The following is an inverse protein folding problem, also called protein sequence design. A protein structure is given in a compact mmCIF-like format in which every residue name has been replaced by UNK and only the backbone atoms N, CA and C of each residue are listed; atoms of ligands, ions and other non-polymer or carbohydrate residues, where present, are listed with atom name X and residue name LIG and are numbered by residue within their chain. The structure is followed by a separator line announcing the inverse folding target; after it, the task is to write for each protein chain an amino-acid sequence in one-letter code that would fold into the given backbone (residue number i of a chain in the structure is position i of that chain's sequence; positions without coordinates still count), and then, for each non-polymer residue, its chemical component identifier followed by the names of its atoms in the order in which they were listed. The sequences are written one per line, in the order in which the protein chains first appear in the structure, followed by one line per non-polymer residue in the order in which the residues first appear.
data_IF_052119162897
#
_entry.id   IF_052119162897
#
_cell.length_a   1.000
_cell.length_b   1.000
_cell.length_c   1.000
_cell.angle_alpha   90.00
_cell.angle_beta   90.00
_cell.angle_gamma   90.00
#
_symmetry.space_group_name_H-M   'P 1'
#
loop_
_entity.id
_entity.type
_entity.pdbx_description
1 polymer ?
#
# COMPACT_ATOMS: atom_id res chain seq x y z
N UNK A 1 -7.53 -34.86 41.06
CA UNK A 1 -6.30 -34.51 39.84
C UNK A 1 -6.97 -33.62 38.48
N UNK A 2 -7.00 -32.76 38.19
CA UNK A 2 -6.95 -31.99 36.39
C UNK A 2 -7.57 -30.44 37.09
N UNK A 3 -6.53 -29.65 37.11
CA UNK A 3 -6.57 -28.27 37.77
C UNK A 3 -5.67 -27.33 36.89
N UNK A 4 -4.55 -28.29 36.65
CA UNK A 4 -3.42 -27.99 36.07
C UNK A 4 -3.32 -26.25 34.30
N UNK A 5 -4.60 -27.34 33.46
CA UNK A 5 -4.51 -26.54 31.90
C UNK A 5 -5.14 -25.68 31.96
N UNK A 6 -5.86 -24.48 32.80
CA UNK A 6 -6.79 -23.58 32.29
C UNK A 6 -5.77 -22.14 32.70
N UNK A 7 -4.93 -22.66 33.60
CA UNK A 7 -4.14 -21.17 33.51
C UNK A 7 -2.57 -20.90 33.03
N UNK A 8 -2.20 -22.57 32.23
CA UNK A 8 -1.23 -22.67 31.35
C UNK A 8 -2.03 -21.78 29.66
N UNK A 9 -3.24 -22.56 29.77
CA UNK A 9 -3.78 -21.48 28.26
C UNK A 9 -3.73 -20.01 28.60
N UNK A 10 -3.97 -19.66 29.62
CA UNK A 10 -4.22 -18.42 29.77
C UNK A 10 -2.69 -17.58 29.92
N UNK A 11 -1.89 -18.02 30.22
CA UNK A 11 -0.49 -17.84 30.31
C UNK A 11 0.43 -17.48 28.59
N UNK A 12 -0.24 -18.63 28.32
CA UNK A 12 -0.01 -18.99 26.51
C UNK A 12 -0.49 -17.77 25.57
N UNK A 13 -2.10 -17.45 26.02
CA UNK A 13 -2.50 -16.17 25.25
C UNK A 13 -1.70 -15.19 25.83
N UNK A 14 -1.47 -14.73 27.26
CA UNK A 14 -0.96 -13.59 27.83
C UNK A 14 0.50 -13.48 26.57
N UNK A 15 1.47 -14.20 26.44
CA UNK A 15 2.56 -14.27 26.04
C UNK A 15 2.28 -14.20 24.44
N UNK A 16 1.18 -14.21 23.58
CA UNK A 16 1.10 -14.04 22.18
C UNK A 16 0.85 -12.30 22.47
N UNK A 17 -0.17 -11.93 22.77
CA UNK A 17 -0.22 -10.57 23.29
C UNK A 17 0.76 -9.55 23.52
N UNK A 18 1.99 -9.98 24.16
CA UNK A 18 2.95 -9.27 24.12
C UNK A 18 4.09 -9.05 23.22
N UNK A 19 4.13 -9.87 21.84
CA UNK A 19 4.93 -10.19 20.94
C UNK A 19 4.47 -9.28 19.68
N UNK A 20 3.24 -8.82 20.23
CA UNK A 20 3.30 -7.49 18.74
C UNK A 20 3.48 -5.97 19.31
N UNK A 21 3.72 -5.77 20.64
CA UNK A 21 3.93 -4.22 21.08
C UNK A 21 5.44 -3.81 20.58
N UNK A 22 5.88 -4.64 19.93
CA UNK A 22 7.39 -3.83 20.05
C UNK A 22 7.64 -3.54 18.43
N UNK A 23 6.97 -4.17 17.35
CA UNK A 23 6.98 -3.93 16.10
C UNK A 23 6.18 -2.77 15.55
N UNK A 24 5.01 -1.67 16.28
CA UNK A 24 4.08 -1.04 15.86
C UNK A 24 4.93 0.83 16.10
N UNK A 25 5.96 0.76 17.00
CA UNK A 25 7.04 1.77 17.13
C UNK A 25 7.66 2.04 15.96
N UNK A 26 8.08 1.07 15.64
CA UNK A 26 9.02 1.34 14.50
C UNK A 26 8.56 1.35 12.88
N UNK A 27 7.38 0.85 12.72
CA UNK A 27 6.69 1.35 11.82
C UNK A 27 6.49 2.38 11.37
N UNK A 28 5.73 3.30 12.44
CA UNK A 28 5.04 4.76 12.72
C UNK A 28 6.53 5.59 12.49
N UNK A 29 7.30 5.34 13.20
CA UNK A 29 8.76 6.26 12.76
C UNK A 29 8.69 5.98 10.96
N UNK A 30 9.31 4.92 10.40
CA UNK A 30 9.06 4.27 8.90
C UNK A 30 8.01 5.47 8.16
N UNK A 31 6.77 5.77 8.56
CA UNK A 31 5.48 6.28 8.28
C UNK A 31 5.84 7.56 7.89
N UNK A 32 6.34 8.12 9.24
CA UNK A 32 6.90 9.94 9.36
C UNK A 32 7.82 10.28 8.36
N UNK A 33 8.85 9.18 8.26
CA UNK A 33 9.84 9.41 7.18
C UNK A 33 9.20 9.70 6.17
N UNK A 34 8.50 8.58 5.63
CA UNK A 34 8.24 8.25 4.21
C UNK A 34 7.24 9.55 3.94
N UNK A 35 6.39 10.37 4.81
CA UNK A 35 5.66 10.92 4.25
C UNK A 35 6.17 12.47 4.39
N UNK A 36 7.44 12.32 5.34
CA UNK A 36 8.24 13.88 5.33
C UNK A 36 8.89 13.76 3.83
N UNK A 37 9.26 12.45 3.62
CA UNK A 37 10.14 12.71 1.78
C UNK A 37 9.16 12.72 1.17
N UNK A 38 8.35 12.57 0.93
CA UNK A 38 7.31 12.59 -0.06
C UNK A 38 6.67 14.21 -0.07
N UNK A 39 6.48 15.47 1.02
CA UNK A 39 6.74 16.38 1.22
C UNK A 39 7.32 17.34 0.75
N UNK A 40 8.88 16.82 1.22
CA UNK A 40 10.23 17.53 0.75
C UNK A 40 10.34 16.92 -0.96
N UNK A 41 9.48 16.63 -2.07
CA UNK A 41 9.23 16.25 -3.09
C UNK A 41 10.88 15.48 -3.65
N UNK A 42 10.83 14.56 -2.40
CA UNK A 42 12.19 13.56 -2.61
C UNK A 42 11.67 11.94 -3.12
N UNK A 43 10.59 12.23 -4.01
CA UNK A 43 9.39 11.08 -4.18
C UNK A 43 10.50 9.49 -4.20
N UNK A 44 11.26 9.59 -5.03
CA UNK A 44 12.47 8.45 -5.10
C UNK A 44 13.06 7.52 -3.67
N UNK A 45 13.18 8.32 -2.90
CA UNK A 45 13.23 8.24 -1.24
C UNK A 45 11.86 8.20 -0.64
N UNK A 46 10.93 8.14 -0.66
CA UNK A 46 9.56 7.99 -0.01
C UNK A 46 8.84 7.25 -0.57
N UNK A 47 9.37 6.42 -2.00
CA UNK A 47 8.89 5.34 -2.57
C UNK A 47 9.39 4.29 -2.09
N UNK A 48 11.06 4.34 -1.85
CA UNK A 48 11.77 3.42 -1.04
C UNK A 48 11.22 3.34 0.75
N UNK A 49 11.18 4.09 1.60
CA UNK A 49 10.02 4.05 2.85
C UNK A 49 9.03 3.28 2.90
N UNK A 50 8.04 4.17 1.79
CA UNK A 50 7.02 3.13 1.60
C UNK A 50 6.90 1.25 1.52
N UNK A 51 8.08 1.29 0.48
CA UNK A 51 8.17 0.19 0.31
C UNK A 51 8.63 -0.98 1.38
N UNK A 52 9.31 0.03 2.54
CA UNK A 52 10.03 -0.64 3.23
C UNK A 52 9.01 -1.02 4.85
N UNK A 53 7.94 0.15 4.76
CA UNK A 53 6.76 -0.34 5.21
C UNK A 53 6.16 -1.61 4.76
N UNK A 54 5.85 -1.55 3.62
CA UNK A 54 5.37 -2.89 2.59
C UNK A 54 6.03 -4.24 2.87
N UNK A 55 7.19 -3.99 3.17
CA UNK A 55 8.17 -5.52 3.50
C UNK A 55 7.51 -5.48 4.96
N UNK A 56 7.10 -5.09 5.80
CA UNK A 56 6.67 -5.44 7.12
C UNK A 56 5.73 -6.32 7.51
N UNK A 57 5.03 -6.59 5.91
CA UNK A 57 3.77 -7.21 5.97
C UNK A 57 2.67 -6.19 6.07
N UNK A 58 2.67 -5.68 6.35
CA UNK A 58 1.98 -3.96 6.33
C UNK A 58 1.40 -3.82 4.99
N UNK A 59 0.34 -4.13 4.70
CA UNK A 59 -0.99 -3.07 3.31
C UNK A 59 -1.85 -3.18 4.13
N UNK A 60 -2.18 -1.65 3.45
CA UNK A 60 -3.27 -0.82 3.70
C UNK A 60 -3.81 -0.12 2.48
N UNK A 61 -5.48 0.67 2.21
CA UNK A 61 -5.62 1.65 1.03
C UNK A 61 -4.65 2.59 1.24
N UNK A 62 -4.69 2.55 2.34
CA UNK A 62 -3.81 4.49 2.55
C UNK A 62 -2.18 4.15 1.85
N UNK A 63 -1.26 2.65 2.37
CA UNK A 63 -0.27 3.18 2.05
C UNK A 63 0.07 2.56 0.46
N UNK A 64 -1.05 1.78 0.04
CA UNK A 64 -0.66 1.65 -1.54
C UNK A 64 -1.08 3.10 -2.10
N UNK A 65 -2.01 4.08 -1.67
CA UNK A 65 -2.19 5.18 -2.11
C UNK A 65 -1.26 5.93 -2.34
N UNK A 66 -0.54 5.99 -1.19
CA UNK A 66 0.84 6.96 -0.68
C UNK A 66 1.71 6.58 -1.84
N UNK A 67 2.44 5.36 -1.80
CA UNK A 67 3.35 4.57 -2.99
C UNK A 67 2.98 5.01 -3.99
N UNK A 68 1.63 4.87 -4.20
CA UNK A 68 0.72 4.76 -5.86
C UNK A 68 1.65 6.74 -5.93
N UNK A 69 0.97 7.63 -4.66
CA UNK A 69 1.39 9.12 -5.27
C UNK A 69 2.69 9.32 -5.54
N UNK A 70 3.71 8.81 -4.78
CA UNK A 70 4.86 8.81 -4.71
C UNK A 70 5.78 8.37 -5.97
N UNK A 71 5.35 7.28 -6.66
CA UNK A 71 5.54 6.71 -7.84
C UNK A 71 5.02 7.53 -8.93
N UNK A 72 3.66 8.09 -8.99
CA UNK A 72 3.25 9.17 -10.13
C UNK A 72 3.38 10.44 -9.57
N UNK A 73 4.57 11.13 -8.94
CA UNK A 73 5.30 12.52 -8.84
C UNK A 73 6.66 12.34 -8.90
N UNK A 74 7.02 10.77 -9.08
CA UNK A 74 8.25 10.14 -9.72
C UNK A 74 8.05 10.40 -11.19
N UNK A 75 6.90 10.11 -11.95
CA UNK A 75 7.05 10.02 -13.36
C UNK A 75 6.82 8.30 -13.77
N UNK A 76 6.81 7.36 -12.66
CA UNK A 76 6.28 5.70 -12.98
C UNK A 76 5.22 5.80 -12.98
N UNK A 77 4.67 6.14 -14.08
CA UNK A 77 2.80 6.15 -14.05
C UNK A 77 2.48 4.51 -13.80
N UNK A 78 2.72 3.27 -14.55
CA UNK A 78 2.83 2.04 -14.21
C UNK A 78 2.61 1.62 -12.99
N UNK A 79 3.70 1.86 -11.81
CA UNK A 79 3.73 1.74 -10.80
C UNK A 79 3.14 2.43 -10.30
N UNK A 80 2.16 3.61 -10.74
CA UNK A 80 1.63 4.37 -9.91
C UNK A 80 0.33 3.81 -10.04
N UNK A 81 -0.43 3.36 -11.24
CA UNK A 81 -1.33 2.41 -11.32
C UNK A 81 -1.57 1.31 -11.22
N UNK A 82 -0.75 0.41 -11.14
CA UNK A 82 -0.74 -0.57 -10.08
C UNK A 82 -0.96 -0.78 -8.10
N UNK A 83 -0.34 0.61 -7.67
CA UNK A 83 -0.71 0.75 -6.09
C UNK A 83 -2.05 1.62 -6.11
N UNK A 84 -2.57 2.19 -7.13
CA UNK A 84 -3.78 2.46 -7.18
C UNK A 84 -5.13 1.39 -7.31
N UNK A 85 -4.62 0.85 -8.32
CA UNK A 85 -5.49 -0.61 -8.06
C UNK A 85 -5.64 -1.29 -6.94
N UNK A 86 -4.21 -1.94 -6.24
CA UNK A 86 -4.50 -2.18 -5.28
C UNK A 86 -5.21 -1.78 -3.63
N UNK A 87 -4.93 -0.24 -4.09
CA UNK A 87 -5.78 0.46 -3.13
C UNK A 87 -6.90 0.68 -3.59
N UNK A 88 -7.43 0.57 -4.59
CA UNK A 88 -8.85 0.61 -5.20
C UNK A 88 -9.21 -1.10 -4.36
N UNK A 89 -8.60 -2.07 -4.35
CA UNK A 89 -9.47 -3.48 -4.05
C UNK A 89 -9.06 -3.22 -2.44
N UNK A 90 -8.84 -2.41 -1.81
CA UNK A 90 -8.86 -2.74 0.05
C UNK A 90 -10.41 -1.60 -0.01
N UNK A 91 -9.82 -0.30 -0.48
CA UNK A 91 -11.39 1.08 -0.51
C UNK A 91 -11.83 0.81 -1.66
N UNK A 92 -12.56 0.02 -2.21
CA UNK A 92 -13.66 0.20 -3.81
C UNK A 92 -14.11 1.43 -3.95
N UNK A 93 -14.61 2.17 -3.19
CA UNK A 93 -15.56 3.35 -3.03
C UNK A 93 -14.82 4.56 -2.96
N UNK A 94 -13.41 4.56 -2.75
CA UNK A 94 -12.31 5.97 -2.03
C UNK A 94 -12.63 6.57 -3.73
N UNK A 95 -13.10 8.06 -3.61
CA UNK A 95 -13.26 8.93 -4.95
C UNK A 95 -11.52 9.29 -5.00
N UNK A 96 -10.73 9.50 -4.10
CA UNK A 96 -9.23 10.42 -4.50
C UNK A 96 -8.43 9.41 -4.90
N UNK A 97 -8.45 7.51 -4.27
CA UNK A 97 -7.96 6.50 -4.72
C UNK A 97 -8.41 6.32 -6.74
N UNK A 98 -9.76 6.44 -6.87
CA UNK A 98 -9.98 6.03 -8.27
C UNK A 98 -10.12 7.59 -9.02
N UNK A 99 -9.68 8.35 -8.48
CA UNK A 99 -9.43 9.88 -9.08
C UNK A 99 -7.91 9.71 -10.06
N UNK A 100 -7.17 9.55 -8.63
CA UNK A 100 -5.50 9.40 -9.41
C UNK A 100 -5.16 8.14 -9.68
N UNK A 101 -6.04 7.05 -9.82
CA UNK A 101 -6.30 6.09 -11.08
C UNK A 101 -6.27 6.37 -12.09
N UNK A 102 -7.35 7.38 -12.41
CA UNK A 102 -7.50 7.85 -13.73
C UNK A 102 -6.94 8.48 -14.52
N UNK A 103 -5.84 9.96 -13.67
CA UNK A 103 -5.06 10.58 -14.02
C UNK A 103 -3.86 9.90 -13.85
N UNK A 104 -3.64 8.81 -13.10
CA UNK A 104 -2.23 8.31 -13.56
C UNK A 104 -2.37 7.33 -15.17
N UNK A 105 -3.43 6.52 -15.25
CA UNK A 105 -3.89 6.28 -16.94
C UNK A 105 -4.00 7.00 -17.99
N UNK A 106 -4.13 8.27 -18.05
CA UNK A 106 -4.16 9.61 -19.31
C UNK A 106 -2.47 9.34 -19.54
N UNK A 107 -1.70 9.27 -18.78
CA UNK A 107 -0.19 9.23 -19.60
C UNK A 107 0.03 7.89 -19.67
N UNK A 108 -0.49 6.47 -19.42
CA UNK A 108 -0.39 5.37 -20.06
C UNK A 108 -0.98 5.17 -21.26
N UNK A 109 -2.19 5.96 -21.56
CA UNK A 109 -3.27 5.59 -22.26
C UNK A 109 -3.05 6.74 -23.80
N UNK A 110 -2.28 8.00 -23.53
CA UNK A 110 -1.90 8.52 -24.76
C UNK A 110 -0.24 8.17 -25.59
N UNK A 111 0.19 6.92 -24.74
CA UNK A 111 1.05 5.86 -24.85
C UNK A 111 1.24 4.42 -25.66
N UNK A 112 -0.12 4.29 -25.83
CA UNK A 112 -0.82 2.68 -26.25
C UNK A 112 -2.11 3.10 -27.60
N UNK A 113 -1.30 2.73 -28.93
CA UNK A 113 -2.25 2.82 -29.78
C UNK A 113 -3.30 1.87 -29.38
N UNK A 114 -4.26 2.44 -29.21
CA UNK A 114 -5.79 1.01 -28.99
C UNK A 114 -5.65 -0.27 -29.95
N UNK A 115 -5.40 -0.87 -29.00
CA UNK A 115 -5.15 -2.15 -29.81
C UNK A 115 -6.63 -2.29 -30.92
N UNK A 116 -6.32 -2.94 -32.54
CA UNK A 116 -7.41 -2.30 -33.30
C UNK A 116 -8.82 -3.49 -32.60
N UNK A 117 -10.10 -2.99 -32.38
CA UNK A 117 -11.12 -3.54 -32.11
C UNK A 117 -11.18 -4.76 -32.76
N UNK A 118 -11.24 -6.14 -32.18
CA UNK A 118 -11.25 -7.56 -33.26
C UNK A 118 -12.43 -6.80 -34.08
N UNK A 119 -12.41 -6.98 -35.84
CA UNK A 119 -13.83 -6.85 -35.91
C UNK A 119 -14.56 -8.07 -36.40
N UNK A 120 -15.30 -8.30 -35.60
CA UNK A 120 -16.74 -9.35 -35.62
C UNK A 120 -16.92 -9.14 -36.84
N UNK A 121 -16.80 -9.57 -37.54
CA UNK A 121 -17.34 -9.52 -39.14
C UNK A 121 -18.61 -10.94 -38.95
N UNK A 122 -19.68 -10.54 -38.73
CA UNK A 122 -20.77 -11.34 -39.20
C UNK A 122 -21.74 -11.30 -40.01
#
# INVERSE_FOLDING_TARGET
MIKLNKYLLIFLFGIVLILKVSGQDSTQVLWEKANALYTTEEYQKAIIAYEQILGTGQESAKLYFNLGNAYYKAGDFNNAILNYERAKLLAPQDEDIEFNLRMANQFVVTGIEELPQPFFIR
#
